data_IF_535581351135
#
_entry.id   IF_535581351135
#
_cell.length_a   1.000
_cell.length_b   1.000
_cell.length_c   1.000
_cell.angle_alpha   90.00
_cell.angle_beta   90.00
_cell.angle_gamma   90.00
#
_symmetry.space_group_name_H-M   'P 1'
#
loop_
_entity.id
_entity.type
_entity.pdbx_description
1 polymer ?
#
# COMPACT_ATOMS: atom_id res chain seq x y z
N UNK A 1 -4.31 15.07 -3.76
CA UNK A 1 -4.37 13.87 -2.84
C UNK A 1 -4.01 14.07 -1.29
N UNK A 2 -4.71 13.95 -0.17
CA UNK A 2 -4.09 13.78 1.09
C UNK A 2 -2.87 13.14 1.16
N UNK A 3 -1.72 13.50 1.43
CA UNK A 3 -0.60 13.07 2.14
C UNK A 3 -0.58 11.64 2.62
N UNK A 4 0.28 11.08 3.05
CA UNK A 4 0.55 9.47 3.64
C UNK A 4 1.27 9.67 4.92
N UNK A 5 1.35 9.38 5.84
CA UNK A 5 2.42 9.38 6.94
C UNK A 5 3.60 7.96 6.99
N UNK A 6 4.79 8.55 6.49
CA UNK A 6 5.74 7.39 6.35
C UNK A 6 6.65 7.24 7.49
N UNK A 7 6.67 5.97 7.91
CA UNK A 7 7.86 5.90 9.02
C UNK A 7 8.75 4.69 8.49
N UNK A 8 10.06 4.26 9.02
CA UNK A 8 11.24 3.14 9.12
C UNK A 8 10.45 2.18 9.57
N UNK A 9 9.98 1.10 9.19
CA UNK A 9 9.87 -0.09 10.15
C UNK A 9 10.80 -0.60 10.68
N UNK A 10 11.58 -2.19 10.82
CA UNK A 10 12.32 -2.90 11.15
C UNK A 10 13.51 -3.00 9.84
N UNK A 11 14.98 -3.05 10.55
CA UNK A 11 16.06 -3.16 9.35
C UNK A 11 16.36 -2.49 8.38
N UNK A 12 15.40 -1.17 7.94
CA UNK A 12 15.29 0.20 7.76
C UNK A 12 15.40 1.38 7.83
N UNK A 13 15.89 2.32 7.30
CA UNK A 13 15.80 4.36 7.99
C UNK A 13 15.03 4.51 6.93
N UNK A 14 14.48 5.97 7.57
CA UNK A 14 13.81 6.82 6.19
C UNK A 14 14.52 7.30 5.48
N UNK A 15 15.32 7.47 5.26
CA UNK A 15 15.41 7.43 3.57
C UNK A 15 15.35 6.53 2.70
N UNK A 16 15.94 5.14 3.14
CA UNK A 16 15.40 3.80 2.21
C UNK A 16 14.08 3.38 2.30
N UNK A 17 13.15 3.61 3.37
CA UNK A 17 12.08 3.76 3.37
C UNK A 17 11.66 4.58 2.01
N UNK A 18 11.69 5.93 2.39
CA UNK A 18 10.86 6.93 1.23
C UNK A 18 11.64 6.57 -0.30
N UNK A 19 12.93 6.18 -0.59
CA UNK A 19 13.69 5.57 -1.98
C UNK A 19 11.98 4.98 -2.31
N UNK A 20 11.93 3.68 -1.75
CA UNK A 20 11.30 2.52 -1.72
C UNK A 20 9.19 2.92 -2.42
N UNK A 21 8.77 3.77 -1.49
CA UNK A 21 7.76 4.66 -1.69
C UNK A 21 7.97 5.13 -2.57
N UNK A 22 8.81 5.98 -2.90
CA UNK A 22 8.72 6.71 -4.32
C UNK A 22 9.09 6.19 -5.49
N UNK A 23 9.86 4.72 -5.41
CA UNK A 23 10.08 3.84 -6.48
C UNK A 23 8.74 3.13 -6.95
N UNK A 24 7.76 2.78 -6.25
CA UNK A 24 6.53 1.99 -6.27
C UNK A 24 5.20 2.57 -6.49
N UNK A 25 5.58 4.24 -6.40
CA UNK A 25 4.14 5.15 -6.97
C UNK A 25 4.23 5.18 -8.37
N UNK A 26 2.74 4.89 -8.93
CA UNK A 26 1.85 4.86 -10.08
C UNK A 26 1.13 5.99 -10.34
N UNK A 27 1.25 6.94 -10.34
CA UNK A 27 0.12 8.28 -10.43
C UNK A 27 -1.05 8.80 -9.03
N UNK A 28 -0.95 7.49 -8.44
CA UNK A 28 -1.72 7.50 -7.31
C UNK A 28 -1.03 7.97 -5.97
N UNK A 29 -2.13 8.13 -5.14
CA UNK A 29 -1.31 8.50 -3.43
C UNK A 29 -0.54 6.83 -2.92
N UNK A 30 -1.16 5.90 -3.02
CA UNK A 30 -0.54 4.66 -2.58
C UNK A 30 0.63 4.17 -3.05
N UNK A 31 1.55 3.67 -2.45
CA UNK A 31 2.50 2.42 -3.61
C UNK A 31 1.64 1.54 -4.38
N UNK A 32 2.05 1.36 -5.21
CA UNK A 32 1.64 -0.04 -5.90
C UNK A 32 1.26 -1.34 -5.23
N UNK A 33 2.27 -1.97 -4.33
CA UNK A 33 1.59 -2.75 -3.85
C UNK A 33 1.04 -3.04 -2.64
N UNK A 34 1.26 -1.57 -1.72
CA UNK A 34 -0.42 -1.70 -0.74
C UNK A 34 -1.70 -1.49 -1.09
N UNK A 35 -1.70 -0.65 -2.35
CA UNK A 35 -3.00 -0.82 -3.88
C UNK A 35 -3.27 -2.44 -3.91
N UNK A 36 -2.09 -2.86 -4.53
CA UNK A 36 -3.39 -3.95 -4.86
C UNK A 36 -3.46 -5.10 -4.06
N UNK A 37 -2.07 -4.79 -2.53
CA UNK A 37 -2.88 -5.95 -1.22
C UNK A 37 -4.21 -5.43 -0.99
N UNK A 38 -4.42 -4.58 -1.19
CA UNK A 38 -5.85 -3.83 -0.53
C UNK A 38 -7.46 -4.32 -1.77
N UNK A 39 -6.99 -4.26 -3.00
CA UNK A 39 -7.86 -4.98 -3.97
C UNK A 39 -8.03 -6.51 -3.63
N UNK A 40 -6.62 -6.98 -3.25
CA UNK A 40 -6.90 -8.42 -3.10
C UNK A 40 -7.84 -8.75 -1.75
N UNK A 41 -7.45 -8.19 -1.08
CA UNK A 41 -8.24 -8.27 0.11
C UNK A 41 -9.90 -8.01 0.65
N UNK A 42 -9.59 -6.78 -0.88
CA UNK A 42 -11.40 -6.42 -0.77
C UNK A 42 -12.21 -7.56 -1.33
N UNK A 43 -11.66 -8.13 -2.60
CA UNK A 43 -11.53 -9.06 -3.59
C UNK A 43 -12.49 -10.04 -2.71
N UNK A 44 -11.46 -10.93 -1.89
CA UNK A 44 -11.51 -12.16 -0.50
C UNK A 44 -12.74 -11.31 -0.12
N UNK A 45 -13.04 -10.36 0.90
CA UNK A 45 -13.70 -9.66 1.87
C UNK A 45 -15.13 -10.17 1.08
N UNK A 46 -15.52 -9.48 -0.32
CA UNK A 46 -16.69 -8.94 -0.97
C UNK A 46 -17.11 -10.64 -1.53
N UNK A 47 -16.11 -11.75 -1.86
CA UNK A 47 -16.24 -13.36 -1.62
C UNK A 47 -16.92 -13.79 -0.40
N UNK A 48 -16.78 -13.57 1.13
CA UNK A 48 -16.69 -13.71 1.79
C UNK A 48 -18.27 -13.72 2.17
N UNK A 49 -19.03 -12.46 2.22
CA UNK A 49 -19.84 -11.39 2.41
C UNK A 49 -21.29 -11.85 2.03
N UNK A 50 -20.56 -11.54 0.40
CA UNK A 50 -21.87 -11.81 -0.55
C UNK A 50 -22.00 -13.46 -1.20
N UNK A 51 -21.01 -14.26 -1.24
CA UNK A 51 -21.30 -15.29 -1.60
C UNK A 51 -21.37 -16.42 -0.55
N UNK A 52 -22.35 -16.30 0.60
CA UNK A 52 -23.30 -16.99 1.12
C UNK A 52 -25.00 -17.01 0.51
#
# INVERSE_FOLDING_TARGET
SRPIILSAGHRTDLALAEAVVRATLRGGRMPLPLLEAHRCAAALRSAVVHGR
#
